data_IF_734530476427
#
_entry.id   IF_734530476427
#
_cell.length_a   1.000
_cell.length_b   1.000
_cell.length_c   1.000
_cell.angle_alpha   90.00
_cell.angle_beta   90.00
_cell.angle_gamma   90.00
#
_symmetry.space_group_name_H-M   'P 1'
#
loop_
_entity.id
_entity.type
_entity.pdbx_description
1 polymer ?
#
# COMPACT_ATOMS: atom_id res chain seq x y z
N UNK A 1 -9.09 47.15 -7.94
CA UNK A 1 -9.03 45.35 -9.23
C UNK A 1 -8.16 44.10 -8.41
N UNK A 2 -8.52 43.89 -7.23
CA UNK A 2 -7.51 42.56 -6.62
C UNK A 2 -7.79 41.34 -7.29
N UNK A 3 -6.45 41.15 -7.56
CA UNK A 3 -6.34 40.03 -8.75
C UNK A 3 -6.77 38.82 -6.77
N UNK A 4 -7.76 38.17 -7.52
CA UNK A 4 -8.19 36.46 -6.65
C UNK A 4 -6.75 35.55 -7.17
N UNK A 5 -5.91 35.24 -6.53
CA UNK A 5 -5.28 34.00 -6.56
C UNK A 5 -5.94 33.05 -6.72
N UNK A 6 -6.05 32.09 -7.59
CA UNK A 6 -6.46 31.02 -7.93
C UNK A 6 -6.13 30.30 -6.54
N UNK A 7 -7.15 29.51 -5.43
CA UNK A 7 -6.65 28.64 -4.60
C UNK A 7 -5.74 27.79 -5.10
N UNK A 8 -4.84 27.45 -4.73
CA UNK A 8 -4.14 26.40 -4.61
C UNK A 8 -4.75 25.12 -4.17
N UNK A 9 -5.50 24.34 -5.52
CA UNK A 9 -5.94 23.10 -5.08
C UNK A 9 -4.97 22.71 -3.73
N UNK A 10 -5.17 22.36 -2.75
CA UNK A 10 -5.11 21.42 -2.19
C UNK A 10 -4.80 20.27 -2.76
N UNK A 11 -3.94 19.92 -3.64
CA UNK A 11 -3.64 18.42 -4.49
C UNK A 11 -2.89 18.03 -2.81
N UNK A 12 -3.65 17.04 -2.37
CA UNK A 12 -3.32 16.45 -1.12
C UNK A 12 -2.28 15.84 -1.55
N UNK A 13 -0.77 16.37 -1.19
CA UNK A 13 0.29 15.93 -0.99
C UNK A 13 -0.10 15.10 0.65
N UNK A 14 -0.04 13.53 0.34
CA UNK A 14 0.68 12.78 1.46
C UNK A 14 0.61 11.36 1.65
N UNK A 15 1.75 10.65 1.24
CA UNK A 15 2.09 9.65 0.85
C UNK A 15 0.88 9.05 2.49
N UNK A 16 0.44 7.78 1.65
CA UNK A 16 -0.66 7.33 2.57
C UNK A 16 0.00 6.39 3.60
N UNK A 17 0.10 6.17 5.16
CA UNK A 17 0.66 5.43 5.58
C UNK A 17 0.02 3.55 5.44
N UNK A 18 1.26 2.85 4.69
CA UNK A 18 0.83 1.70 4.64
C UNK A 18 0.38 0.72 5.84
N UNK A 19 -0.77 0.29 6.03
CA UNK A 19 -1.33 -0.05 6.80
C UNK A 19 -1.19 -1.56 7.38
N UNK A 20 -1.41 -2.31 6.72
CA UNK A 20 -0.97 -3.45 6.65
C UNK A 20 0.06 -4.24 5.10
N UNK A 21 0.83 -4.86 5.39
CA UNK A 21 1.66 -5.60 4.24
C UNK A 21 1.57 -6.83 4.63
N UNK A 22 2.02 -7.86 3.63
CA UNK A 22 1.97 -9.44 3.80
C UNK A 22 2.47 -10.20 2.38
N UNK A 23 2.67 -11.14 2.22
CA UNK A 23 3.56 -11.57 1.26
C UNK A 23 2.89 -12.93 1.02
N UNK A 24 2.93 -13.38 0.15
CA UNK A 24 2.43 -15.27 -0.48
C UNK A 24 3.88 -15.94 -1.06
N UNK A 25 4.03 -16.67 -1.72
CA UNK A 25 4.38 -17.53 -2.68
C UNK A 25 3.49 -17.80 -3.76
N UNK A 26 4.14 -17.04 -5.04
CA UNK A 26 3.61 -17.85 -5.65
C UNK A 26 3.50 -19.14 -6.60
N UNK A 27 3.10 -19.77 -7.56
CA UNK A 27 3.68 -21.01 -8.44
C UNK A 27 5.04 -21.23 -8.30
N UNK A 28 5.43 -20.46 -8.84
CA UNK A 28 7.04 -21.07 -8.80
C UNK A 28 7.86 -20.85 -7.73
N UNK A 29 7.25 -20.41 -6.64
CA UNK A 29 7.67 -20.65 -5.25
C UNK A 29 8.81 -19.05 -4.96
N UNK A 30 8.05 -17.88 -5.65
CA UNK A 30 8.65 -16.91 -5.81
C UNK A 30 7.73 -15.72 -5.21
N UNK A 31 8.31 -15.26 -4.11
CA UNK A 31 7.61 -14.29 -2.96
C UNK A 31 7.17 -13.07 -3.65
N UNK A 32 5.89 -12.77 -3.33
CA UNK A 32 4.99 -11.61 -3.88
C UNK A 32 5.03 -11.20 -3.01
N UNK A 33 5.40 -9.56 -2.62
CA UNK A 33 4.80 -8.62 -1.64
C UNK A 33 3.48 -7.88 -1.87
N UNK A 34 2.33 -7.82 -0.80
CA UNK A 34 1.28 -7.19 -0.86
C UNK A 34 1.40 -5.60 0.39
N UNK A 35 1.08 -4.67 -0.32
CA UNK A 35 0.92 -3.54 0.23
C UNK A 35 -0.46 -3.11 0.61
N UNK A 36 -1.55 -2.89 1.41
CA UNK A 36 -2.62 -1.98 1.38
C UNK A 36 -2.54 -0.92 2.19
N UNK A 37 -2.89 0.17 1.32
CA UNK A 37 -2.84 1.68 1.94
C UNK A 37 -4.64 2.12 1.85
N UNK A 38 -5.12 2.37 3.19
CA UNK A 38 -6.24 3.05 3.05
C UNK A 38 -5.93 4.36 3.20
N UNK A 39 -7.13 5.02 2.57
CA UNK A 39 -8.26 6.15 3.17
C UNK A 39 -8.08 6.62 4.40
N UNK A 40 -8.48 8.35 4.18
CA UNK A 40 -8.44 8.99 5.54
C UNK A 40 -10.21 8.67 6.40
N UNK A 41 -10.63 8.00 5.02
CA UNK A 41 -11.97 7.61 5.56
C UNK A 41 -12.25 5.90 5.83
N UNK A 42 -10.85 5.42 5.94
CA UNK A 42 -10.86 4.10 5.60
C UNK A 42 -11.14 3.41 4.48
N UNK A 43 -11.36 3.92 3.45
CA UNK A 43 -11.76 3.20 2.15
C UNK A 43 -9.89 2.88 1.47
N UNK A 44 -10.30 1.59 0.80
CA UNK A 44 -9.05 1.03 -0.03
C UNK A 44 -8.49 2.15 -0.76
N UNK A 45 -7.52 2.80 -0.83
CA UNK A 45 -7.07 4.00 -1.16
C UNK A 45 -6.24 2.94 -2.83
N UNK A 46 -5.26 1.75 -2.12
CA UNK A 46 -4.44 1.21 -2.94
C UNK A 46 -4.10 -0.07 -2.65
N UNK A 47 -3.81 -0.69 -3.26
CA UNK A 47 -3.36 -2.46 -3.44
C UNK A 47 -1.92 -2.32 -4.37
N UNK A 48 -1.31 -2.52 -3.50
CA UNK A 48 0.59 -2.90 -4.09
C UNK A 48 0.85 -4.24 -4.36
N UNK A 49 1.22 -4.94 -5.29
CA UNK A 49 1.74 -6.46 -5.20
C UNK A 49 3.00 -6.18 -6.07
N UNK A 50 3.74 -6.62 -5.35
CA UNK A 50 5.21 -6.91 -6.04
C UNK A 50 6.38 -8.08 -5.98
N UNK A 51 6.46 -9.04 -7.28
CA UNK A 51 7.07 -10.06 -7.18
C UNK A 51 8.53 -9.82 -7.15
N UNK A 52 9.39 -10.40 -6.11
CA UNK A 52 10.62 -10.29 -5.89
C UNK A 52 11.82 -10.76 -7.34
N UNK A 53 10.72 -11.30 -8.40
CA UNK A 53 11.83 -11.17 -9.54
C UNK A 53 11.47 -10.96 -10.92
N UNK A 54 11.61 -11.07 -11.88
CA UNK A 54 10.94 -10.38 -13.32
C UNK A 54 10.42 -11.56 -13.92
N UNK A 55 9.89 -12.76 -13.64
CA UNK A 55 9.07 -13.20 -14.23
C UNK A 55 7.45 -12.67 -13.84
N UNK A 56 7.01 -13.34 -14.93
CA UNK A 56 5.37 -12.78 -14.83
C UNK A 56 4.59 -13.49 -13.45
N UNK A 57 3.97 -12.91 -12.72
CA UNK A 57 3.29 -13.21 -11.70
C UNK A 57 1.95 -14.59 -12.47
N UNK A 58 2.20 -15.83 -11.66
CA UNK A 58 1.48 -16.89 -12.24
C UNK A 58 0.20 -17.23 -11.56
N UNK A 59 0.13 -16.38 -10.55
CA UNK A 59 -1.08 -17.05 -9.53
C UNK A 59 -1.09 -15.93 -8.19
N UNK A 60 -2.24 -15.42 -7.88
CA UNK A 60 -2.59 -14.55 -6.53
C UNK A 60 -2.95 -15.98 -5.31
N UNK A 61 -3.09 -15.71 -4.51
CA UNK A 61 -4.18 -16.81 -3.37
C UNK A 61 -5.05 -16.40 -3.71
N UNK A 62 -5.86 -17.94 -3.32
CA UNK A 62 -7.12 -18.13 -3.59
C UNK A 62 -7.75 -18.02 -2.07
N UNK A 63 -6.85 -18.62 -1.43
CA UNK A 63 -7.48 -18.78 0.18
C UNK A 63 -6.68 -18.06 1.19
N UNK A 64 -7.48 -17.33 2.29
CA UNK A 64 -5.94 -16.67 3.23
C UNK A 64 -5.59 -16.98 3.72
N UNK A 65 -5.30 -18.59 3.75
CA UNK A 65 -4.35 -18.91 4.65
C UNK A 65 -2.70 -19.25 3.47
N UNK A 66 -2.39 -18.90 2.49
CA UNK A 66 -1.88 -18.36 1.56
C UNK A 66 -1.29 -17.22 1.97
N UNK A 67 -1.72 -16.33 2.79
CA UNK A 67 -1.07 -15.13 2.86
C UNK A 67 -0.38 -14.72 4.07
N UNK A 68 0.61 -14.40 4.22
CA UNK A 68 1.56 -14.22 5.28
C UNK A 68 1.43 -12.98 5.80
N UNK A 69 1.24 -12.36 6.77
CA UNK A 69 0.80 -11.04 7.31
C UNK A 69 2.36 -10.48 7.52
N UNK A 70 2.92 -9.33 7.25
CA UNK A 70 4.27 -9.06 8.01
C UNK A 70 3.90 -8.47 9.01
N UNK A 71 5.07 -8.94 10.41
CA UNK A 71 4.77 -7.41 11.78
C UNK A 71 4.99 -6.17 11.37
N UNK A 72 3.71 -5.79 10.96
CA UNK A 72 3.68 -4.32 11.40
C UNK A 72 3.81 -3.95 12.57
N UNK A 73 4.67 -3.30 12.55
CA UNK A 73 5.33 -2.50 13.62
C UNK A 73 4.79 -1.49 13.71
N UNK A 74 3.94 -0.88 14.80
CA UNK A 74 2.94 0.17 14.48
C UNK A 74 3.43 1.14 14.26
N UNK A 75 3.28 2.26 13.40
CA UNK A 75 3.79 3.21 12.90
C UNK A 75 3.31 4.43 13.19
N UNK A 76 3.76 4.47 14.58
CA UNK A 76 3.05 5.50 15.68
C UNK A 76 4.65 6.61 15.79
N UNK A 77 4.96 6.36 14.77
CA UNK A 77 6.80 7.54 14.90
C UNK A 77 7.01 8.73 13.76
N UNK A 78 6.43 8.05 12.78
CA UNK A 78 6.16 9.51 11.65
C UNK A 78 5.35 10.90 11.76
N UNK A 79 5.28 11.20 12.78
CA UNK A 79 4.26 12.41 13.29
C UNK A 79 4.62 12.88 14.38
N UNK A 80 6.06 12.99 14.62
CA UNK A 80 6.62 14.40 15.87
C UNK A 80 6.91 15.47 14.89
N UNK A 81 7.27 16.86 15.51
CA UNK A 81 6.80 18.03 15.35
C UNK A 81 7.55 18.57 14.14
#
# INVERSE_FOLDING_TARGET
MEQLQPELAHEPSSLRYIYSDGWFLDLDGQCVILSVNFDENDRLFELDSWKMDSNPLLRFPTILSEIHLGETTDIQDAAQP
#
